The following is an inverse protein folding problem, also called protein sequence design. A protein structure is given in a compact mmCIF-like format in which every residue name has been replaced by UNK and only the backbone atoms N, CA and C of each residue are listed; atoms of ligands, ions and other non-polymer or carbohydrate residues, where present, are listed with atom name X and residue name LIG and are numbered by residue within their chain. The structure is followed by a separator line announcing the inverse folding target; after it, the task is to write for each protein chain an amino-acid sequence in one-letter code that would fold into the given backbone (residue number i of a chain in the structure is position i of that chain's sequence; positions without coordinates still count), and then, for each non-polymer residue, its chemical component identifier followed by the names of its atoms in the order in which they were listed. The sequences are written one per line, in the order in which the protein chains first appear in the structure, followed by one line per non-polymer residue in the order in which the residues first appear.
data_IF_906920178145
#
_entry.id   IF_906920178145
#
_cell.length_a   1.000
_cell.length_b   1.000
_cell.length_c   1.000
_cell.angle_alpha   90.00
_cell.angle_beta   90.00
_cell.angle_gamma   90.00
#
_symmetry.space_group_name_H-M   'P 1'
#
loop_
_entity.id
_entity.type
_entity.pdbx_description
1 polymer ?
#
# COMPACT_ATOMS: atom_id res chain seq x y z
N UNK A 1 -44.75 14.42 24.19
CA UNK A 1 -44.83 16.10 24.27
C UNK A 1 -44.30 16.54 25.21
N UNK A 2 -43.87 15.46 26.84
CA UNK A 2 -42.76 15.79 27.67
C UNK A 2 -41.03 15.89 27.71
N UNK A 3 -40.34 15.04 26.57
CA UNK A 3 -39.16 15.38 26.14
C UNK A 3 -38.60 16.67 25.50
N UNK A 4 -39.82 17.47 24.79
CA UNK A 4 -39.01 18.30 24.16
C UNK A 4 -38.83 19.42 25.02
N UNK A 5 -40.12 19.68 25.98
CA UNK A 5 -39.88 20.45 27.00
C UNK A 5 -38.51 20.35 28.09
N UNK A 6 -38.16 18.80 28.09
CA UNK A 6 -36.47 18.63 29.02
C UNK A 6 -35.45 19.21 28.11
N UNK A 7 -35.87 18.89 26.87
CA UNK A 7 -34.63 19.70 26.14
C UNK A 7 -33.96 20.49 25.89
N UNK A 8 -35.29 21.38 25.22
CA UNK A 8 -34.93 22.95 26.07
C UNK A 8 -34.68 23.74 26.70
N UNK A 9 -35.01 22.93 27.93
CA UNK A 9 -34.27 23.15 29.43
C UNK A 9 -32.72 22.63 29.41
N UNK A 10 -32.36 21.44 28.80
CA UNK A 10 -30.88 21.35 28.55
C UNK A 10 -30.54 22.46 27.52
N UNK A 11 -30.45 22.53 27.08
CA UNK A 11 -30.15 23.45 26.04
C UNK A 11 -29.67 24.73 26.55
N UNK A 12 -30.96 25.41 27.74
CA UNK A 12 -30.67 26.33 28.37
C UNK A 12 -29.83 26.42 29.24
N UNK A 13 -29.83 25.17 29.91
CA UNK A 13 -28.84 24.79 31.43
C UNK A 13 -27.75 24.50 31.43
N UNK A 14 -27.40 23.55 30.36
CA UNK A 14 -26.32 23.10 30.05
C UNK A 14 -26.07 23.04 28.96
N UNK A 15 -25.56 23.93 28.11
CA UNK A 15 -25.43 24.66 26.52
C UNK A 15 -23.90 23.53 25.85
N UNK A 16 -23.04 22.79 26.88
CA UNK A 16 -22.23 22.69 26.66
C UNK A 16 -22.33 21.01 26.06
N UNK A 17 -23.21 20.68 26.70
CA UNK A 17 -23.67 19.33 26.38
C UNK A 17 -24.36 18.98 25.28
N UNK A 18 -24.97 20.22 24.18
CA UNK A 18 -25.23 20.51 22.97
C UNK A 18 -24.05 19.91 21.97
N UNK A 19 -23.05 20.44 22.53
CA UNK A 19 -21.45 20.54 21.79
C UNK A 19 -21.06 19.43 22.06
N UNK A 20 -20.90 18.23 23.13
CA UNK A 20 -20.43 17.18 22.95
C UNK A 20 -21.52 16.05 22.31
N UNK A 21 -22.49 16.00 21.82
CA UNK A 21 -23.69 15.72 21.26
C UNK A 21 -23.27 15.74 19.36
N UNK A 22 -22.67 17.31 19.33
CA UNK A 22 -22.19 17.67 17.70
C UNK A 22 -20.85 17.35 17.62
N UNK A 23 -20.03 16.89 18.17
CA UNK A 23 -18.40 17.11 18.09
C UNK A 23 -18.35 16.20 17.29
N UNK A 24 -17.70 15.91 16.63
CA UNK A 24 -16.97 15.26 14.99
C UNK A 24 -16.55 14.15 16.12
N UNK A 25 -16.83 12.88 15.45
CA UNK A 25 -15.98 11.81 16.48
C UNK A 25 -14.70 11.04 15.17
N UNK A 26 -13.47 11.56 15.73
CA UNK A 26 -11.95 10.73 15.04
C UNK A 26 -11.85 9.54 14.99
N UNK A 27 -10.86 8.82 13.76
CA UNK A 27 -10.94 7.58 13.88
C UNK A 27 -10.09 6.99 14.74
N UNK A 28 -9.08 8.02 15.87
CA UNK A 28 -8.48 6.95 17.00
C UNK A 28 -9.39 6.83 18.08
N UNK A 29 -10.31 7.58 18.42
CA UNK A 29 -11.98 7.51 19.56
C UNK A 29 -12.67 6.38 19.11
N UNK A 30 -13.19 6.26 17.73
CA UNK A 30 -13.92 4.93 17.22
C UNK A 30 -12.97 3.68 17.32
N UNK A 31 -12.06 3.82 16.66
CA UNK A 31 -10.93 2.75 16.91
C UNK A 31 -11.10 1.81 18.29
N UNK A 32 -10.70 2.80 19.45
CA UNK A 32 -10.25 2.45 20.65
C UNK A 32 -11.88 2.00 21.09
N UNK A 33 -12.93 2.39 21.32
CA UNK A 33 -13.82 2.08 21.18
C UNK A 33 -14.89 0.78 20.80
N UNK A 34 -14.50 0.72 19.62
CA UNK A 34 -15.24 -0.34 18.62
C UNK A 34 -14.55 -1.71 18.74
N UNK A 35 -12.90 -1.60 18.66
CA UNK A 35 -11.65 -2.35 18.76
C UNK A 35 -11.13 -2.26 17.39
N UNK A 36 -9.38 -2.32 17.61
CA UNK A 36 -9.03 -2.35 16.37
C UNK A 36 -9.36 -2.63 15.09
N UNK A 37 -10.01 -4.22 15.74
CA UNK A 37 -10.21 -5.18 14.15
C UNK A 37 -11.26 -4.78 13.68
N UNK A 38 -12.18 -4.08 14.18
CA UNK A 38 -13.77 -3.92 13.46
C UNK A 38 -13.62 -2.69 13.16
N UNK A 39 -12.67 -1.72 13.09
CA UNK A 39 -12.25 -0.50 12.87
C UNK A 39 -11.70 -0.61 11.49
N UNK A 40 -11.10 -1.43 11.75
CA UNK A 40 -9.38 -1.73 10.23
C UNK A 40 -10.57 -2.62 8.90
N UNK A 41 -11.07 -3.89 9.45
CA UNK A 41 -12.24 -4.11 8.69
C UNK A 41 -13.31 -3.37 8.53
N UNK A 42 -14.02 -2.20 8.94
CA UNK A 42 -14.65 -1.26 8.47
C UNK A 42 -13.97 -0.19 7.00
N UNK A 43 -12.75 0.25 7.62
CA UNK A 43 -11.97 1.39 6.87
C UNK A 43 -11.35 0.13 5.57
N UNK A 44 -11.06 -1.26 5.72
CA UNK A 44 -10.44 -2.46 4.57
C UNK A 44 -11.78 -2.35 3.53
N UNK A 45 -12.89 -2.42 4.06
CA UNK A 45 -14.09 -2.43 3.59
C UNK A 45 -13.91 -1.38 1.94
N UNK A 46 -13.99 0.09 2.98
CA UNK A 46 -14.51 0.77 2.08
C UNK A 46 -13.01 1.40 1.12
N UNK A 47 -12.54 0.97 1.65
CA UNK A 47 -10.67 1.14 0.74
C UNK A 47 -10.91 -0.06 -0.89
N UNK A 48 -11.43 -1.14 -0.13
CA UNK A 48 -11.68 -1.87 -1.53
C UNK A 48 -12.83 -1.34 -2.59
N UNK A 49 -13.60 -1.14 -1.83
CA UNK A 49 -14.72 -0.36 -2.79
C UNK A 49 -14.11 0.77 -3.86
N UNK A 50 -12.77 1.27 -3.34
CA UNK A 50 -12.08 2.47 -3.82
C UNK A 50 -11.35 2.19 -5.02
N UNK A 51 -11.26 0.18 -4.85
CA UNK A 51 -10.02 -0.05 -5.89
C UNK A 51 -9.12 -0.74 -5.48
N UNK A 52 -8.36 -0.37 -4.25
CA UNK A 52 -7.16 -1.05 -3.01
C UNK A 52 -7.54 -2.16 -3.12
N UNK A 53 -6.12 -2.82 -3.14
CA UNK A 53 -6.32 -4.25 -2.68
C UNK A 53 -6.55 -4.94 -1.48
N UNK A 54 -7.14 -6.06 -1.31
CA UNK A 54 -7.93 -6.44 -0.31
C UNK A 54 -6.84 -6.74 0.85
N UNK A 55 -5.91 -6.89 1.06
CA UNK A 55 -4.73 -7.17 1.83
C UNK A 55 -3.70 -5.56 2.17
N UNK A 56 -4.49 -4.57 1.48
CA UNK A 56 -3.64 -3.50 1.90
C UNK A 56 -3.66 -3.18 3.71
N UNK A 57 -3.09 -2.76 4.15
CA UNK A 57 -2.86 -2.32 5.53
C UNK A 57 -3.08 -0.32 5.75
N UNK A 58 -4.70 -0.65 6.83
CA UNK A 58 -4.99 0.92 7.18
C UNK A 58 -4.24 1.49 7.25
N UNK A 59 -2.86 1.83 8.19
CA UNK A 59 -1.72 2.31 8.20
C UNK A 59 -1.01 2.67 6.98
N UNK A 60 -1.06 2.51 5.80
CA UNK A 60 -0.46 2.61 5.04
C UNK A 60 -1.34 3.49 4.25
N UNK A 61 -2.13 3.67 4.07
CA UNK A 61 -3.13 4.93 3.58
C UNK A 61 -3.27 6.07 4.28
N UNK A 62 -3.35 7.25 3.29
CA UNK A 62 -3.52 8.32 3.69
C UNK A 62 -5.44 8.41 4.00
N UNK A 63 -5.35 9.31 4.79
CA UNK A 63 -7.25 9.29 4.72
C UNK A 63 -8.02 10.14 5.93
N UNK A 64 -8.87 10.79 5.72
CA UNK A 64 -9.27 11.56 6.48
C UNK A 64 -10.53 10.58 7.22
N UNK A 65 -11.26 10.74 8.35
CA UNK A 65 -12.34 9.91 8.94
C UNK A 65 -13.10 10.67 9.70
N UNK A 66 -13.93 10.89 9.83
CA UNK A 66 -15.34 11.44 10.76
C UNK A 66 -16.36 10.67 11.22
N UNK A 67 -16.86 10.52 12.10
CA UNK A 67 -18.21 9.80 12.40
C UNK A 67 -19.03 11.05 13.46
N UNK A 68 -20.15 11.21 12.58
CA UNK A 68 -21.05 12.18 13.03
C UNK A 68 -22.50 11.39 12.83
N UNK A 69 -23.17 12.16 13.71
CA UNK A 69 -24.86 11.43 14.34
C UNK A 69 -25.46 11.49 12.85
N UNK A 70 -26.50 10.35 12.37
CA UNK A 70 -27.65 10.82 11.78
C UNK A 70 -28.72 11.81 12.02
N UNK A 71 -28.61 11.27 13.55
CA UNK A 71 -30.29 11.38 14.22
C UNK A 71 -29.61 13.11 14.61
N UNK A 72 -30.61 14.09 14.79
CA UNK A 72 -31.08 15.55 15.21
C UNK A 72 -30.62 15.85 16.71
N UNK A 73 -29.26 16.46 16.96
CA UNK A 73 -29.25 16.83 18.18
C UNK A 73 -29.91 16.06 19.61
N UNK A 74 -31.38 17.19 19.22
CA UNK A 74 -32.25 17.38 20.22
C UNK A 74 -32.93 15.71 20.22
N UNK A 75 -33.12 14.97 19.39
CA UNK A 75 -33.74 13.91 19.48
C UNK A 75 -32.45 12.77 20.24
N UNK A 76 -30.90 12.96 19.92
CA UNK A 76 -30.21 12.26 20.97
C UNK A 76 -30.37 12.87 22.79
N UNK A 77 -30.38 14.06 22.61
CA UNK A 77 -29.89 14.54 24.02
C UNK A 77 -31.28 13.82 24.79
N UNK A 78 -32.68 13.62 24.39
CA UNK A 78 -33.71 13.23 24.80
C UNK A 78 -33.63 11.41 24.75
N UNK A 79 -33.05 10.61 23.87
CA UNK A 79 -32.47 9.42 24.29
C UNK A 79 -31.83 9.28 24.90
N UNK A 80 -30.70 10.05 25.12
CA UNK A 80 -29.53 9.71 26.35
C UNK A 80 -30.75 9.74 27.56
N UNK A 81 -31.04 10.81 27.84
CA UNK A 81 -32.12 10.67 29.18
C UNK A 81 -32.78 9.60 29.44
N UNK A 82 -33.39 9.68 28.31
CA UNK A 82 -34.33 8.42 28.72
C UNK A 82 -33.92 6.74 29.16
N UNK A 83 -32.36 6.76 28.36
CA UNK A 83 -32.16 5.25 28.54
C UNK A 83 -30.89 5.57 29.30
N UNK A 84 -30.58 6.52 30.01
CA UNK A 84 -29.41 6.57 31.12
C UNK A 84 -29.89 7.24 32.68
N UNK A 85 -30.59 7.58 32.30
CA UNK A 85 -31.66 8.71 33.60
C UNK A 85 -32.87 8.41 34.04
N UNK A 86 -33.35 8.86 35.11
CA UNK A 86 -34.71 8.92 35.57
C UNK A 86 -35.40 10.38 35.70
N UNK A 87 -34.38 11.53 34.57
CA UNK A 87 -35.02 12.82 34.66
C UNK A 87 -36.07 12.93 34.30
N UNK A 88 -37.25 13.57 35.02
CA UNK A 88 -38.55 14.07 34.34
C UNK A 88 -38.35 15.32 34.03
N UNK A 89 -39.85 15.75 33.19
CA UNK A 89 -38.87 17.76 32.70
C UNK A 89 -39.22 18.68 34.22
N UNK A 90 -39.41 18.44 35.09
CA UNK A 90 -39.58 19.28 36.61
C UNK A 90 -38.35 19.17 36.92
N UNK A 91 -37.32 18.40 36.52
CA UNK A 91 -36.18 18.38 36.96
C UNK A 91 -35.33 19.87 37.27
N UNK A 92 -34.64 19.41 38.79
CA UNK A 92 -33.54 20.97 39.02
C UNK A 92 -32.53 21.32 37.79
N UNK A 93 -31.83 22.12 37.80
CA UNK A 93 -31.05 22.82 37.03
C UNK A 93 -29.64 21.73 37.74
N UNK A 94 -29.32 21.23 38.36
CA UNK A 94 -28.70 20.35 39.47
C UNK A 94 -28.62 19.45 38.80
N UNK A 95 -30.03 18.46 38.75
CA UNK A 95 -30.18 17.02 38.50
C UNK A 95 -30.32 16.93 36.61
N UNK A 96 -30.17 18.36 35.88
CA UNK A 96 -30.05 18.02 34.89
C UNK A 96 -28.22 18.06 34.59
N UNK A 97 -27.69 19.05 35.32
CA UNK A 97 -25.79 19.16 35.01
C UNK A 97 -25.60 17.31 35.88
N UNK A 98 -26.21 17.02 36.81
CA UNK A 98 -25.71 15.51 37.50
C UNK A 98 -25.94 14.27 36.27
N UNK A 99 -27.00 14.44 35.28
CA UNK A 99 -26.87 13.55 34.12
C UNK A 99 -26.28 13.94 33.08
N UNK A 100 -25.35 14.65 33.16
CA UNK A 100 -24.59 14.60 31.98
C UNK A 100 -22.94 14.92 32.51
N UNK A 101 -22.78 13.31 33.47
CA UNK A 101 -21.58 14.22 33.88
C UNK A 101 -20.00 14.16 33.42
N UNK A 102 -20.27 13.53 32.28
CA UNK A 102 -19.00 14.00 31.29
C UNK A 102 -18.77 13.91 29.47
N UNK A 103 -18.27 14.15 29.01
CA UNK A 103 -18.37 14.42 27.66
C UNK A 103 -18.06 12.72 26.89
N UNK A 104 -17.32 11.88 27.55
CA UNK A 104 -16.76 10.73 27.44
C UNK A 104 -18.21 9.86 27.95
N UNK A 105 -18.80 10.68 28.78
CA UNK A 105 -20.32 9.50 28.75
C UNK A 105 -21.33 9.50 27.68
N UNK A 106 -21.03 10.62 27.21
CA UNK A 106 -22.37 11.11 26.14
C UNK A 106 -21.33 10.34 24.84
N UNK A 107 -20.16 10.36 24.84
CA UNK A 107 -19.78 9.86 23.40
C UNK A 107 -19.74 8.55 23.78
N UNK A 108 -19.68 8.00 24.93
CA UNK A 108 -19.73 6.22 24.98
C UNK A 108 -21.28 5.85 24.52
N UNK A 109 -22.18 6.92 24.91
CA UNK A 109 -23.63 6.57 24.14
C UNK A 109 -23.95 6.77 22.97
N UNK A 110 -23.23 7.68 22.31
CA UNK A 110 -23.12 8.04 20.81
C UNK A 110 -22.70 6.45 19.92
N UNK A 111 -21.18 6.27 20.55
CA UNK A 111 -20.64 4.98 19.36
C UNK A 111 -21.03 4.12 19.91
N UNK A 112 -21.91 3.58 21.53
CA UNK A 112 -22.85 2.02 21.58
C UNK A 112 -24.03 1.88 20.43
N UNK A 113 -24.26 3.04 19.59
CA UNK A 113 -25.30 2.61 18.65
C UNK A 113 -24.58 3.37 17.31
N UNK A 114 -23.84 2.39 16.79
CA UNK A 114 -22.88 2.46 15.57
C UNK A 114 -23.94 3.07 14.59
N UNK A 115 -25.10 2.02 14.08
CA UNK A 115 -25.93 2.36 13.77
C UNK A 115 -26.81 3.84 12.90
N UNK A 116 -26.73 4.97 14.44
CA UNK A 116 -26.85 5.73 14.58
C UNK A 116 -25.86 6.36 13.94
N UNK A 117 -25.08 6.60 13.66
CA UNK A 117 -23.48 7.23 12.86
C UNK A 117 -23.76 7.31 11.53
N UNK A 118 -23.54 8.03 11.39
CA UNK A 118 -23.03 8.53 9.52
C UNK A 118 -22.03 8.30 9.51
N UNK A 119 -21.00 7.20 8.99
CA UNK A 119 -19.38 7.52 8.96
C UNK A 119 -19.02 8.12 7.39
N UNK A 120 -18.34 9.49 7.64
CA UNK A 120 -17.87 9.71 6.13
C UNK A 120 -16.23 9.45 6.35
N UNK A 121 -15.57 8.85 5.54
CA UNK A 121 -14.24 8.43 5.14
C UNK A 121 -14.02 8.98 3.14
N UNK A 122 -12.60 9.85 3.84
CA UNK A 122 -12.47 10.60 2.43
C UNK A 122 -10.78 10.03 2.00
N UNK A 123 -10.80 8.74 1.69
CA UNK A 123 -9.07 8.92 0.67
C UNK A 123 -8.53 9.59 0.34
N UNK A 124 -7.30 10.16 0.73
CA UNK A 124 -6.72 11.30 0.15
C UNK A 124 -5.17 10.71 -0.53
N UNK A 125 -5.24 9.15 -0.30
CA UNK A 125 -4.25 9.01 -1.62
C UNK A 125 -4.76 8.79 -2.82
N UNK A 126 -4.31 9.16 -3.92
CA UNK A 126 -4.63 8.82 -5.47
C UNK A 126 -3.94 6.81 -5.17
N UNK A 127 -5.10 5.95 -6.26
CA UNK A 127 -4.67 4.96 -6.14
C UNK A 127 -3.24 4.52 -7.40
N UNK A 128 -3.11 5.21 -8.03
CA UNK A 128 -2.07 4.84 -9.05
C UNK A 128 -0.62 5.54 -8.35
N UNK A 129 -0.53 6.38 -7.68
CA UNK A 129 0.25 6.74 -6.73
C UNK A 129 0.45 5.92 -5.29
N UNK A 130 -0.25 5.60 -5.01
CA UNK A 130 -0.41 4.37 -3.71
C UNK A 130 0.24 3.41 -4.40
N UNK A 131 -0.17 2.66 -5.93
CA UNK A 131 0.13 1.32 -6.09
C UNK A 131 1.33 2.00 -6.56
N UNK A 132 2.14 2.72 -7.19
CA UNK A 132 4.07 3.02 -7.46
C UNK A 132 4.39 2.96 -6.46
N UNK A 133 4.12 3.38 -4.81
CA UNK A 133 4.67 3.10 -3.78
C UNK A 133 4.80 1.42 -3.00
N UNK A 134 3.55 0.76 -3.10
CA UNK A 134 3.01 0.02 -2.63
C UNK A 134 2.73 -1.19 -3.26
N UNK A 135 3.15 -1.63 -4.34
CA UNK A 135 2.80 -2.32 -5.46
C UNK A 135 3.08 -3.82 -5.29
N UNK A 136 3.88 -3.96 -4.01
CA UNK A 136 3.93 -5.73 -3.47
C UNK A 136 2.77 -6.12 -3.07
N UNK A 137 1.37 -4.96 -2.61
CA UNK A 137 -0.04 -5.47 -2.29
C UNK A 137 -0.49 -6.06 -3.49
N UNK A 138 0.39 -6.39 -5.23
CA UNK A 138 -0.50 -6.61 -6.02
C UNK A 138 0.27 -6.68 -7.08
N UNK A 139 1.12 -8.56 -7.33
CA UNK A 139 2.05 -8.36 -8.31
C UNK A 139 1.55 -8.41 -9.71
N UNK A 140 0.17 -8.25 -9.71
CA UNK A 140 -0.08 -7.80 -11.13
C UNK A 140 0.28 -6.37 -11.76
N UNK A 141 -0.16 -5.62 -10.44
CA UNK A 141 0.44 -4.32 -11.16
C UNK A 141 1.56 -4.21 -11.24
N UNK A 142 2.56 -4.66 -10.62
CA UNK A 142 4.15 -5.02 -10.69
C UNK A 142 4.62 -5.34 -12.07
N UNK A 143 4.26 -6.58 -12.17
CA UNK A 143 3.86 -7.36 -13.90
C UNK A 143 3.54 -5.67 -14.79
N UNK A 144 2.56 -5.91 -15.03
CA UNK A 144 2.24 -4.18 -15.78
C UNK A 144 3.11 -3.37 -15.31
N UNK A 145 3.57 -2.79 -14.91
CA UNK A 145 4.71 -1.78 -14.48
C UNK A 145 5.62 -1.93 -15.09
N UNK A 146 6.32 -3.31 -14.86
CA UNK A 146 7.57 -4.17 -15.64
C UNK A 146 7.09 -4.01 -17.06
N UNK A 147 6.25 -4.50 -17.66
CA UNK A 147 5.72 -4.72 -18.79
C UNK A 147 6.01 -3.15 -19.47
N UNK A 148 5.61 -2.21 -18.97
CA UNK A 148 5.53 -0.87 -19.55
C UNK A 148 6.84 -0.01 -19.24
N UNK A 149 7.80 -0.52 -18.67
CA UNK A 149 9.36 0.27 -18.32
C UNK A 149 10.43 -0.63 -19.33
N UNK A 150 10.20 -2.03 -18.64
CA UNK A 150 11.06 -2.65 -19.38
C UNK A 150 11.52 -2.93 -20.56
N UNK A 151 13.00 -2.59 -21.21
CA UNK A 151 13.43 -2.99 -22.17
C UNK A 151 14.35 -3.43 -22.43
N UNK A 152 14.21 -5.02 -22.89
CA UNK A 152 14.84 -5.95 -22.90
C UNK A 152 16.67 -5.76 -23.65
N UNK A 153 16.28 -4.71 -24.75
CA UNK A 153 17.44 -3.88 -25.17
C UNK A 153 18.69 -3.74 -24.06
N UNK A 154 18.44 -2.88 -22.93
CA UNK A 154 19.08 -2.61 -22.39
C UNK A 154 20.10 -3.44 -21.25
N UNK A 155 19.61 -4.94 -21.32
CA UNK A 155 20.92 -5.95 -21.30
C UNK A 155 21.75 -5.66 -21.81
N UNK A 156 22.02 -5.68 -23.21
CA UNK A 156 22.73 -5.60 -24.01
C UNK A 156 23.94 -5.22 -24.03
N UNK A 157 24.35 -3.49 -23.24
CA UNK A 157 25.30 -2.90 -23.17
C UNK A 157 25.67 -3.37 -21.66
N UNK A 158 24.76 -3.32 -20.71
CA UNK A 158 25.31 -4.26 -19.61
C UNK A 158 26.44 -5.64 -19.65
N UNK A 159 25.81 -6.52 -20.69
CA UNK A 159 26.39 -7.37 -20.39
C UNK A 159 27.78 -7.12 -21.61
N UNK A 160 27.64 -6.72 -22.72
CA UNK A 160 28.54 -6.50 -23.26
C UNK A 160 30.23 -5.23 -22.97
N UNK A 161 29.37 -4.55 -22.12
CA UNK A 161 30.69 -4.11 -20.99
C UNK A 161 30.95 -4.77 -20.03
N UNK A 162 30.43 -6.35 -20.01
CA UNK A 162 31.11 -6.70 -18.38
C UNK A 162 30.21 -6.98 -17.38
N UNK A 163 29.90 -5.68 -17.01
CA UNK A 163 29.74 -5.31 -15.53
C UNK A 163 28.39 -6.84 -15.22
N UNK A 164 27.99 -7.46 -16.01
CA UNK A 164 27.58 -8.83 -15.68
C UNK A 164 28.20 -9.27 -15.08
N UNK A 165 29.93 -9.66 -14.75
CA UNK A 165 30.58 -10.48 -14.43
C UNK A 165 30.62 -9.79 -13.02
N UNK A 166 30.42 -9.00 -12.55
CA UNK A 166 30.65 -8.38 -11.30
C UNK A 166 29.33 -9.19 -10.54
N UNK A 167 27.84 -9.34 -11.19
CA UNK A 167 26.58 -10.26 -10.67
C UNK A 167 26.79 -11.48 -10.84
N UNK A 168 26.90 -12.23 -11.77
CA UNK A 168 27.36 -13.40 -12.43
C UNK A 168 28.49 -13.78 -13.07
N UNK A 169 29.03 -13.97 -12.42
CA UNK A 169 30.70 -14.30 -13.35
C UNK A 169 30.34 -15.52 -14.19
N UNK A 170 29.44 -16.83 -13.25
CA UNK A 170 30.01 -18.26 -13.62
C UNK A 170 28.72 -18.12 -15.20
N UNK A 171 28.23 -17.38 -15.17
CA UNK A 171 27.44 -17.53 -16.37
C UNK A 171 28.05 -16.97 -17.13
N UNK A 172 28.44 -16.13 -16.93
CA UNK A 172 29.15 -15.33 -18.15
C UNK A 172 30.33 -16.12 -18.57
N UNK A 173 30.79 -16.39 -17.63
CA UNK A 173 32.19 -17.21 -17.84
C UNK A 173 31.74 -18.94 -19.04
N UNK A 174 30.71 -19.32 -18.37
CA UNK A 174 29.88 -20.46 -19.39
C UNK A 174 29.75 -19.65 -20.42
N UNK A 175 28.61 -18.94 -21.16
CA UNK A 175 27.91 -18.44 -22.04
C UNK A 175 29.57 -18.23 -23.10
N UNK A 176 30.81 -17.70 -22.87
CA UNK A 176 31.73 -17.37 -22.91
C UNK A 176 32.54 -17.84 -24.13
N UNK A 177 32.76 -19.32 -22.84
CA UNK A 177 33.52 -20.66 -23.27
C UNK A 177 32.43 -21.22 -24.69
N UNK A 178 31.30 -21.21 -24.49
CA UNK A 178 30.09 -21.63 -25.58
C UNK A 178 30.47 -21.24 -26.71
N UNK A 179 30.46 -19.78 -26.58
CA UNK A 179 30.99 -18.87 -27.92
C UNK A 179 32.33 -19.57 -28.36
N UNK A 180 33.17 -19.76 -27.73
CA UNK A 180 34.92 -19.95 -27.97
C UNK A 180 34.85 -21.24 -28.88
N UNK A 181 33.91 -22.40 -28.14
CA UNK A 181 33.87 -23.71 -28.50
C UNK A 181 33.62 -23.90 -30.13
N UNK A 182 32.02 -23.17 -29.98
CA UNK A 182 31.38 -22.33 -31.53
C UNK A 182 32.42 -21.81 -32.73
N UNK A 183 33.16 -21.58 -32.38
CA UNK A 183 34.47 -20.97 -33.28
C UNK A 183 35.41 -22.41 -33.48
N UNK A 184 35.52 -23.20 -33.00
CA UNK A 184 36.41 -24.67 -32.41
C UNK A 184 37.92 -23.60 -32.44
N UNK A 185 37.53 -22.35 -31.50
CA UNK A 185 38.46 -22.26 -30.97
C UNK A 185 39.02 -22.71 -29.49
N UNK A 186 40.73 -23.02 -29.43
CA UNK A 186 40.69 -23.54 -28.28
C UNK A 186 40.74 -22.47 -27.28
N UNK A 187 40.09 -22.64 -25.89
CA UNK A 187 39.67 -21.91 -24.43
C UNK A 187 40.83 -21.30 -24.35
N UNK A 188 42.10 -21.67 -24.30
CA UNK A 188 43.06 -21.31 -23.78
C UNK A 188 43.82 -19.78 -23.99
N UNK A 189 43.48 -19.89 -25.84
CA UNK A 189 43.99 -18.76 -26.67
C UNK A 189 43.43 -17.86 -26.53
N UNK A 190 42.34 -17.49 -25.72
CA UNK A 190 41.15 -16.37 -25.52
C UNK A 190 40.54 -16.06 -24.14
N UNK A 191 41.18 -15.13 -23.42
CA UNK A 191 40.60 -14.18 -22.77
C UNK A 191 38.84 -13.14 -22.02
N UNK A 192 38.53 -13.90 -21.27
CA UNK A 192 36.94 -13.33 -21.40
C UNK A 192 37.23 -12.58 -20.61
N UNK A 193 38.34 -12.01 -19.97
CA UNK A 193 38.25 -10.36 -19.64
C UNK A 193 38.57 -9.77 -20.92
N UNK A 194 39.07 -9.88 -21.39
CA UNK A 194 39.79 -8.64 -22.95
C UNK A 194 38.75 -9.13 -24.40
N UNK A 195 38.39 -9.80 -24.59
CA UNK A 195 38.13 -10.67 -25.82
C UNK A 195 36.55 -9.99 -26.24
N UNK A 196 36.65 -8.83 -27.15
CA UNK A 196 35.44 -8.48 -27.78
C UNK A 196 34.15 -9.48 -27.70
N UNK A 197 33.37 -9.26 -27.27
CA UNK A 197 31.61 -9.88 -27.44
C UNK A 197 30.44 -9.27 -28.25
N UNK A 198 29.80 -9.68 -28.43
CA UNK A 198 28.79 -9.14 -29.02
C UNK A 198 26.94 -9.73 -28.75
N UNK A 199 26.33 -9.50 -27.93
CA UNK A 199 24.96 -10.00 -27.46
C UNK A 199 24.26 -10.21 -28.79
N UNK A 200 24.14 -11.43 -29.52
CA UNK A 200 22.92 -11.75 -30.27
C UNK A 200 21.73 -12.17 -30.45
N UNK A 201 21.62 -13.05 -28.92
CA UNK A 201 19.95 -13.51 -28.67
C UNK A 201 19.66 -13.42 -27.32
N UNK A 202 18.73 -12.42 -26.94
CA UNK A 202 18.39 -11.81 -25.34
C UNK A 202 17.09 -12.06 -25.44
N UNK A 203 16.81 -13.50 -23.90
CA UNK A 203 15.37 -13.27 -23.66
C UNK A 203 15.09 -13.68 -21.79
N UNK A 204 13.92 -13.34 -21.64
CA UNK A 204 13.80 -13.57 -20.02
C UNK A 204 14.03 -15.11 -20.26
N UNK A 205 14.25 -16.03 -18.72
CA UNK A 205 13.53 -17.00 -19.09
C UNK A 205 12.37 -17.84 -18.22
N UNK A 206 11.69 -16.39 -17.79
CA UNK A 206 10.70 -16.49 -17.27
C UNK A 206 9.54 -15.16 -17.67
N UNK A 207 8.19 -14.77 -17.65
CA UNK A 207 7.03 -13.94 -17.89
C UNK A 207 7.22 -13.16 -16.74
N UNK A 208 7.14 -12.18 -16.90
CA UNK A 208 6.65 -10.74 -15.86
C UNK A 208 6.23 -10.84 -15.09
N UNK A 209 5.47 -11.83 -14.87
CA UNK A 209 4.32 -12.32 -14.28
C UNK A 209 4.88 -13.25 -12.89
N UNK A 210 5.95 -13.55 -13.20
CA UNK A 210 6.60 -15.03 -12.72
C UNK A 210 7.77 -14.02 -11.86
N UNK A 211 8.46 -13.15 -13.00
CA UNK A 211 9.80 -12.21 -11.60
C UNK A 211 8.88 -11.37 -10.68
N UNK A 212 7.86 -10.81 -11.36
CA UNK A 212 7.16 -9.95 -10.73
C UNK A 212 6.65 -10.77 -8.92
N UNK A 213 6.32 -11.89 -8.85
CA UNK A 213 5.79 -12.41 -7.61
C UNK A 213 7.50 -12.49 -6.80
N UNK A 214 8.61 -13.15 -7.11
CA UNK A 214 9.54 -13.39 -6.83
C UNK A 214 10.20 -11.59 -6.30
N UNK A 215 10.16 -10.54 -7.09
CA UNK A 215 10.86 -9.45 -7.06
C UNK A 215 10.08 -8.58 -5.99
N UNK A 216 9.07 -8.77 -5.35
CA UNK A 216 7.95 -7.70 -5.16
C UNK A 216 8.80 -7.43 -3.83
N UNK A 217 9.06 -8.47 -2.90
CA UNK A 217 9.69 -8.14 -1.61
C UNK A 217 10.75 -6.87 -1.99
N UNK A 218 11.64 -6.82 -2.97
CA UNK A 218 12.49 -6.16 -3.10
C UNK A 218 11.81 -4.65 -3.03
N UNK A 219 10.58 -4.33 -4.33
CA UNK A 219 10.14 -2.96 -3.55
C UNK A 219 10.78 -2.24 -2.40
N UNK A 220 10.17 -2.86 -0.95
CA UNK A 220 10.58 -2.29 -0.04
C UNK A 220 11.83 -1.51 0.70
N UNK A 221 12.59 -1.65 -0.22
CA UNK A 221 13.65 -0.94 -0.50
C UNK A 221 13.90 0.25 -1.28
N UNK A 222 12.80 0.44 -1.88
CA UNK A 222 12.61 1.60 -2.99
C UNK A 222 11.07 2.45 -2.67
N UNK A 223 11.55 3.91 -2.90
CA UNK A 223 10.56 4.77 -2.99
C UNK A 223 8.90 4.73 -3.81
N UNK A 224 9.27 3.58 -5.36
CA UNK A 224 8.58 3.30 -6.12
C UNK A 224 8.84 2.23 -6.88
N UNK A 225 7.84 2.00 -7.52
CA UNK A 225 7.89 0.41 -8.62
C UNK A 225 9.19 1.24 -9.55
N UNK A 226 8.97 2.41 -10.01
CA UNK A 226 9.65 3.07 -11.24
C UNK A 226 11.26 3.17 -10.38
N UNK A 227 11.47 3.50 -9.46
CA UNK A 227 12.83 3.89 -8.98
C UNK A 227 13.51 2.44 -9.04
N UNK A 228 12.98 1.68 -8.59
CA UNK A 228 13.32 0.01 -8.54
C UNK A 228 13.67 -0.20 -9.74
N UNK A 229 12.63 -0.60 -11.01
CA UNK A 229 12.87 -0.76 -12.32
C UNK A 229 14.11 -0.04 -13.18
N UNK A 230 13.96 1.60 -12.56
CA UNK A 230 15.50 2.06 -12.99
C UNK A 230 16.95 1.70 -12.76
N UNK A 231 16.70 1.77 -11.82
CA UNK A 231 18.26 1.36 -10.28
C UNK A 231 18.54 0.33 -10.02
N UNK A 232 17.59 -0.72 -10.20
CA UNK A 232 18.42 -1.96 -9.76
C UNK A 232 17.76 -3.30 -10.31
N UNK A 233 16.51 -3.22 -10.89
CA UNK A 233 15.91 -4.44 -11.68
C UNK A 233 16.78 -4.93 -12.88
N UNK A 234 17.76 -4.36 -13.50
CA UNK A 234 18.39 -5.22 -14.52
C UNK A 234 19.58 -5.72 -14.19
N UNK A 235 20.37 -5.40 -12.97
CA UNK A 235 20.99 -6.48 -12.24
C UNK A 235 20.69 -7.19 -11.39
N UNK A 236 19.41 -7.39 -10.75
CA UNK A 236 18.59 -8.04 -9.91
C UNK A 236 18.43 -9.14 -11.03
N UNK A 237 18.22 -8.86 -12.38
CA UNK A 237 17.82 -10.15 -13.25
C UNK A 237 18.72 -10.93 -13.78
N UNK A 238 19.71 -9.94 -13.38
CA UNK A 238 20.94 -10.94 -14.59
C UNK A 238 21.96 -11.76 -12.70
N UNK A 239 21.64 -11.17 -12.06
CA UNK A 239 22.37 -11.69 -10.38
C UNK A 239 21.33 -12.97 -10.49
N UNK A 240 19.83 -12.90 -10.86
CA UNK A 240 19.52 -14.67 -10.06
C UNK A 240 18.79 -14.96 -11.37
N UNK A 241 19.38 -14.72 -12.45
CA UNK A 241 19.92 -15.68 -13.85
C UNK A 241 18.64 -15.78 -14.40
N UNK A 242 17.76 -14.92 -14.34
CA UNK A 242 16.45 -14.64 -14.85
C UNK A 242 16.88 -14.07 -16.83
N UNK A 243 17.69 -13.44 -16.76
CA UNK A 243 18.29 -13.74 -18.41
C UNK A 243 19.27 -14.47 -18.90
N UNK A 244 18.22 -15.05 -20.35
CA UNK A 244 19.19 -16.17 -21.23
C UNK A 244 19.89 -14.84 -22.29
N UNK A 245 20.80 -15.01 -22.14
CA UNK A 245 21.57 -14.55 -23.64
C UNK A 245 22.99 -15.22 -24.14
N UNK A 246 23.09 -15.63 -25.97
CA UNK A 246 24.16 -15.61 -26.37
C UNK A 246 24.92 -14.64 -27.02
N UNK A 247 26.64 -14.90 -26.25
CA UNK A 247 27.62 -14.27 -26.90
C UNK A 247 28.12 -15.15 -28.21
N UNK A 248 28.45 -13.84 -29.21
CA UNK A 248 29.32 -13.97 -30.27
C UNK A 248 30.50 -13.45 -30.09
N UNK A 249 31.83 -14.01 -30.25
CA UNK A 249 32.86 -13.38 -30.12
C UNK A 249 33.24 -13.02 -31.58
N UNK A 250 33.59 -11.25 -31.06
CA UNK A 250 33.87 -10.43 -32.30
C UNK A 250 35.73 -10.49 -33.08
N UNK A 251 35.68 -11.95 -33.18
CA UNK A 251 37.35 -12.05 -33.39
C UNK A 251 37.82 -12.70 -34.99
N UNK A 252 38.95 -12.60 -35.49
CA UNK A 252 39.38 -13.52 -36.59
C UNK A 252 39.88 -14.51 -36.23
N UNK A 253 39.30 -15.98 -36.39
CA UNK A 253 39.20 -17.12 -35.94
C UNK A 253 41.29 -17.32 -37.03
N UNK A 254 41.38 -16.79 -38.28
CA UNK A 254 42.50 -16.72 -38.76
C UNK A 254 43.67 -16.55 -38.14
N UNK A 255 43.57 -15.33 -36.55
CA UNK A 255 44.83 -14.83 -36.16
C UNK A 255 44.88 -15.82 -34.93
N UNK A 256 44.24 -17.20 -34.82
CA UNK A 256 44.21 -17.93 -33.87
C UNK A 256 44.41 -19.96 -34.22
N UNK A 257 44.67 -19.87 -35.23
CA UNK A 257 45.25 -20.86 -36.10
C UNK A 257 46.33 -20.89 -35.90
#
# INVERSE_FOLDING_TARGET
MTDFLLVKKVEKVAPHVTEWFESVIGFDTFREYIGKDEAESIISEALVNEGFPPNVQVNDVDFDFIAMNKQETKQLISDYLEVNTDIEGTATQQEIEQAFPSESKVLDFRLKRLEGLSIHMVVNDDLADFMERHAYYDDNYFAKRMGELFDIGSLKPIIESREVMALNSDYFTEKFRYAVSDMNILPEKVDENSTPVKVVDIKLEEPLEAIAEQFSAKLYGYSTVSNYLNSAFYADLLKEDKVYYVLELNIDVEDYE
#
